data_IF_353923584330
#
_entry.id   IF_353923584330
#
_cell.length_a   1.000
_cell.length_b   1.000
_cell.length_c   1.000
_cell.angle_alpha   90.00
_cell.angle_beta   90.00
_cell.angle_gamma   90.00
#
_symmetry.space_group_name_H-M   'P 1'
#
loop_
_entity.id
_entity.type
_entity.pdbx_description
1 polymer ?
#
# COMPACT_ATOMS: atom_id res chain seq x y z
N UNK A 1 -2.05 8.58 -35.78
CA UNK A 1 -1.74 8.79 -34.62
C UNK A 1 -2.58 7.68 -33.85
N UNK A 2 -2.02 7.10 -32.89
CA UNK A 2 -3.21 6.11 -32.60
C UNK A 2 -3.50 6.31 -31.04
N UNK A 3 -4.65 6.47 -30.82
CA UNK A 3 -5.36 6.43 -29.61
C UNK A 3 -5.54 5.64 -29.10
N UNK A 4 -4.54 5.64 -27.94
CA UNK A 4 -4.42 4.59 -26.77
C UNK A 4 -5.76 4.68 -25.99
N UNK A 5 -6.88 3.59 -26.29
CA UNK A 5 -8.22 3.37 -26.23
C UNK A 5 -7.74 3.36 -24.35
N UNK A 6 -7.89 3.92 -23.41
CA UNK A 6 -7.67 4.28 -22.05
C UNK A 6 -9.04 3.25 -21.43
N UNK A 7 -8.87 1.72 -21.65
CA UNK A 7 -10.11 1.25 -21.06
C UNK A 7 -10.39 1.75 -19.71
N UNK A 8 -10.83 2.10 -19.39
CA UNK A 8 -11.04 2.46 -17.70
C UNK A 8 -11.89 1.07 -16.96
N UNK A 9 -10.79 -0.11 -16.91
CA UNK A 9 -11.41 -0.60 -16.09
C UNK A 9 -12.29 -0.90 -15.48
N UNK A 10 -13.50 -1.36 -14.65
CA UNK A 10 -14.85 -1.11 -14.18
C UNK A 10 -14.26 -1.73 -12.40
N UNK A 11 -15.18 -1.43 -11.77
CA UNK A 11 -15.11 -1.52 -10.20
C UNK A 11 -14.50 -3.29 -10.12
N UNK A 12 -15.48 -3.83 -10.40
CA UNK A 12 -15.78 -5.34 -10.37
C UNK A 12 -14.30 -6.32 -11.11
N UNK A 13 -14.00 -5.24 -12.08
CA UNK A 13 -12.48 -5.96 -12.48
C UNK A 13 -11.76 -5.70 -12.00
N UNK A 14 -11.35 -4.41 -11.09
CA UNK A 14 -10.04 -4.45 -10.13
C UNK A 14 -10.65 -4.92 -9.16
N UNK A 15 -11.16 -5.30 -8.92
CA UNK A 15 -12.01 -6.28 -7.71
C UNK A 15 -11.15 -7.59 -8.06
N UNK A 16 -11.52 -8.30 -8.90
CA UNK A 16 -11.15 -9.61 -9.19
C UNK A 16 -9.61 -10.14 -9.19
N UNK A 17 -9.00 -8.68 -10.30
CA UNK A 17 -7.58 -8.30 -10.43
C UNK A 17 -6.78 -8.46 -9.01
N UNK A 18 -6.91 -7.71 -7.61
CA UNK A 18 -6.72 -7.35 -6.58
C UNK A 18 -6.90 -9.29 -6.11
N UNK A 19 -7.72 -9.69 -6.19
CA UNK A 19 -8.07 -10.76 -5.48
C UNK A 19 -7.36 -12.24 -6.22
N UNK A 20 -7.03 -12.06 -7.49
CA UNK A 20 -5.79 -12.85 -7.72
C UNK A 20 -4.45 -13.01 -7.25
N UNK A 21 -4.29 -11.13 -7.32
CA UNK A 21 -3.02 -10.94 -6.69
C UNK A 21 -2.44 -11.27 -5.25
N UNK A 22 -3.60 -11.04 -4.52
CA UNK A 22 -3.25 -11.57 -3.24
C UNK A 22 -3.39 -12.85 -3.14
N UNK A 23 -4.23 -13.82 -3.86
CA UNK A 23 -3.73 -15.34 -3.70
C UNK A 23 -2.53 -15.46 -4.59
N UNK A 24 -2.00 -15.18 -5.10
CA UNK A 24 -0.71 -15.36 -5.87
C UNK A 24 0.34 -14.84 -4.64
N UNK A 25 -0.13 -13.83 -4.31
CA UNK A 25 1.11 -13.10 -3.15
C UNK A 25 1.15 -14.50 -1.74
N UNK A 26 -0.44 -14.88 -1.50
CA UNK A 26 -0.25 -16.14 -0.40
C UNK A 26 0.57 -17.29 -0.72
N UNK A 27 0.27 -17.86 -2.19
CA UNK A 27 1.00 -18.91 -2.89
C UNK A 27 2.25 -18.54 -2.92
N UNK A 28 2.39 -17.66 -3.26
CA UNK A 28 4.52 -17.14 -3.35
C UNK A 28 5.03 -17.48 -2.08
N UNK A 29 4.68 -16.41 -1.17
CA UNK A 29 5.27 -15.81 -0.09
C UNK A 29 4.47 -15.99 1.40
N UNK A 30 3.68 -16.54 1.54
CA UNK A 30 2.80 -17.21 2.52
C UNK A 30 2.24 -15.87 3.10
N UNK A 31 2.25 -15.49 4.34
CA UNK A 31 1.72 -14.47 5.30
C UNK A 31 2.97 -13.26 5.31
N UNK A 32 3.59 -13.30 4.43
CA UNK A 32 5.28 -12.38 4.50
C UNK A 32 5.01 -11.75 3.32
N UNK A 33 4.06 -11.25 2.74
CA UNK A 33 3.72 -9.90 1.20
C UNK A 33 2.98 -9.06 1.91
N UNK A 34 3.35 -8.06 0.95
CA UNK A 34 2.03 -6.68 0.98
C UNK A 34 1.72 -6.92 -0.44
N UNK A 35 0.80 -6.03 -0.91
CA UNK A 35 -0.01 -5.27 -1.84
C UNK A 35 0.56 -4.25 -2.13
N UNK A 36 1.27 -3.82 -3.56
CA UNK A 36 1.60 -2.50 -3.90
C UNK A 36 1.12 -2.06 -4.72
N UNK A 37 0.53 -1.08 -5.54
CA UNK A 37 0.48 -0.74 -6.60
C UNK A 37 1.66 0.46 -7.62
N UNK A 38 2.01 -0.63 -8.02
CA UNK A 38 3.09 -0.06 -9.10
C UNK A 38 2.45 0.60 -10.34
N UNK A 39 1.44 0.80 -10.76
CA UNK A 39 0.93 1.79 -11.43
C UNK A 39 0.14 3.21 -10.96
N UNK A 40 -0.33 3.68 -11.65
CA UNK A 40 -0.92 5.26 -10.99
C UNK A 40 -2.42 4.85 -10.36
N UNK A 41 -3.02 6.16 -9.82
CA UNK A 41 -4.53 5.72 -9.12
C UNK A 41 -5.45 5.86 -10.50
N UNK A 42 -5.23 6.43 -10.87
CA UNK A 42 -6.35 6.06 -12.68
C UNK A 42 -6.29 4.73 -13.25
N UNK A 43 -4.66 4.17 -12.92
CA UNK A 43 -4.24 3.11 -13.78
C UNK A 43 -3.72 2.19 -12.96
N UNK A 44 -4.33 1.48 -11.71
CA UNK A 44 -3.56 0.55 -10.69
C UNK A 44 -3.49 -0.53 -11.36
N UNK A 45 -1.77 -1.44 -10.98
CA UNK A 45 -1.07 -2.54 -11.26
C UNK A 45 -0.88 -2.78 -10.26
N UNK A 46 -1.91 -3.92 -9.63
CA UNK A 46 -1.11 -4.38 -8.55
C UNK A 46 -0.39 -5.21 -8.57
N UNK A 47 0.73 -5.76 -7.59
CA UNK A 47 1.81 -6.93 -7.43
C UNK A 47 1.80 -6.88 -5.85
N UNK A 48 2.18 -8.28 -5.68
CA UNK A 48 2.12 -8.75 -4.43
C UNK A 48 3.86 -9.19 -4.64
N UNK A 49 4.30 -8.15 -3.43
CA UNK A 49 5.97 -8.46 -3.08
C UNK A 49 6.16 -9.24 -1.71
N UNK A 50 7.62 -9.58 -1.86
CA UNK A 50 7.69 -10.52 -0.27
C UNK A 50 8.14 -9.19 0.92
N UNK A 51 7.44 -9.40 1.99
CA UNK A 51 7.94 -8.63 3.18
C UNK A 51 8.54 -9.35 4.14
N UNK A 52 10.27 -8.89 4.24
CA UNK A 52 10.37 -9.64 5.34
C UNK A 52 9.94 -9.60 6.78
N UNK A 53 9.56 -10.23 7.11
CA UNK A 53 9.07 -9.95 8.81
C UNK A 53 10.19 -8.98 9.09
N UNK A 54 10.05 -7.50 9.76
CA UNK A 54 10.08 -6.89 10.86
C UNK A 54 11.02 -7.28 11.80
N UNK A 55 12.03 -7.71 11.96
CA UNK A 55 12.80 -8.43 12.83
C UNK A 55 12.82 -7.42 14.00
N UNK A 56 13.20 -7.56 15.10
CA UNK A 56 12.86 -7.10 16.26
C UNK A 56 13.98 -5.56 16.58
N UNK A 57 14.37 -5.32 15.49
CA UNK A 57 15.53 -4.37 15.20
C UNK A 57 15.73 -2.87 15.68
N UNK A 58 14.74 -3.09 16.88
CA UNK A 58 14.41 -1.50 17.57
C UNK A 58 13.79 -0.41 16.53
N UNK A 59 13.71 -0.63 15.68
CA UNK A 59 12.96 0.47 14.57
C UNK A 59 11.74 0.67 14.85
N UNK A 60 11.17 1.25 15.93
CA UNK A 60 9.82 1.65 15.89
C UNK A 60 9.47 2.70 14.38
N UNK A 61 8.42 2.26 13.67
CA UNK A 61 8.05 2.58 12.72
C UNK A 61 7.40 3.93 13.69
N UNK A 62 7.81 5.22 12.91
CA UNK A 62 6.94 6.31 13.96
C UNK A 62 5.46 6.14 13.02
N UNK A 63 4.18 6.17 14.43
CA UNK A 63 3.00 5.57 14.29
C UNK A 63 2.85 7.00 13.47
N UNK A 64 2.40 7.47 12.82
CA UNK A 64 1.59 8.38 11.82
C UNK A 64 0.56 8.92 12.64
N UNK A 65 -0.18 8.06 13.67
CA UNK A 65 -1.33 8.57 14.37
C UNK A 65 -0.81 8.83 15.60
N UNK A 66 0.71 8.87 16.38
CA UNK A 66 0.87 9.23 17.35
C UNK A 66 0.87 10.53 17.66
N UNK A 67 0.17 10.77 18.69
CA UNK A 67 -0.42 12.11 19.53
C UNK A 67 0.64 13.24 19.79
N UNK A 68 2.30 12.50 19.80
CA UNK A 68 3.18 13.29 20.56
C UNK A 68 3.48 14.13 19.42
N UNK A 69 3.03 13.48 17.99
CA UNK A 69 3.37 14.35 16.89
C UNK A 69 2.68 15.52 16.99
N UNK A 70 1.38 15.70 17.41
CA UNK A 70 0.98 17.22 17.69
C UNK A 70 0.85 17.69 18.39
N UNK A 71 1.91 17.26 19.50
CA UNK A 71 2.29 18.56 20.57
C UNK A 71 2.55 20.03 19.90
N UNK A 72 1.77 20.64 20.03
CA UNK A 72 1.58 22.06 19.67
C UNK A 72 2.43 22.89 21.41
N UNK A 73 3.52 23.36 20.59
CA UNK A 73 4.43 23.82 21.57
C UNK A 73 3.60 25.04 21.83
N UNK A 74 2.28 25.50 22.15
CA UNK A 74 1.65 26.48 22.43
C UNK A 74 1.56 26.42 23.58
N UNK A 75 2.96 26.60 24.61
CA UNK A 75 3.06 27.23 25.89
C UNK A 75 4.11 28.55 26.19
N UNK A 76 4.98 28.97 24.62
CA UNK A 76 5.26 30.12 25.02
C UNK A 76 4.58 31.17 25.11
N UNK A 77 4.39 32.22 26.29
CA UNK A 77 3.32 33.62 26.80
C UNK A 77 3.17 33.41 27.60
N UNK A 78 2.98 33.16 28.73
CA UNK A 78 2.88 33.98 29.83
C UNK A 78 3.37 34.01 31.01
#
# INVERSE_FOLDING_TARGET
>A
MQMTHIENKSRAQRTSELSEVIAEGRRKYGEHHIIVNSGTESHPNWIAIPQTPKGAAGIKTPDIFDPSWYRNDANDNA
#
